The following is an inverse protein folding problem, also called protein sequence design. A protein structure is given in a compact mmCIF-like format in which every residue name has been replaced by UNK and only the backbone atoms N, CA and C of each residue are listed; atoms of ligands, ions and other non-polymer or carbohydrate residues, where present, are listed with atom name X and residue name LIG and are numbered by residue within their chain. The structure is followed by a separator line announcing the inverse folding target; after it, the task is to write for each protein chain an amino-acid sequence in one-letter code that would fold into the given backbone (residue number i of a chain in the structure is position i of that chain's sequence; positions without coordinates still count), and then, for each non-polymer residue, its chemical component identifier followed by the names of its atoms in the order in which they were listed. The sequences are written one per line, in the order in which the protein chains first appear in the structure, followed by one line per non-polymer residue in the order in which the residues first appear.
data_IF_295265091947
#
_entry.id   IF_295265091947
#
_cell.length_a   1.000
_cell.length_b   1.000
_cell.length_c   1.000
_cell.angle_alpha   90.00
_cell.angle_beta   90.00
_cell.angle_gamma   90.00
#
_symmetry.space_group_name_H-M   'P 1'
#
loop_
_entity.id
_entity.type
_entity.pdbx_description
1 polymer ?
#
# COMPACT_ATOMS: atom_id res chain seq x y z
N UNK A 1 -7.56 -10.13 16.37
CA UNK A 1 -8.02 -10.61 15.28
C UNK A 1 -7.67 -10.46 13.98
N UNK A 2 -6.55 -11.84 13.48
CA UNK A 2 -5.28 -11.84 12.36
C UNK A 2 -6.53 -11.32 10.94
N UNK A 3 -6.07 -10.63 10.54
CA UNK A 3 -6.23 -9.98 8.90
C UNK A 3 -5.98 -11.90 8.00
N UNK A 4 -6.85 -12.75 7.83
CA UNK A 4 -6.96 -14.15 7.16
C UNK A 4 -7.05 -13.94 6.12
N UNK A 5 -6.54 -12.96 5.44
CA UNK A 5 -6.61 -12.22 4.00
C UNK A 5 -5.63 -12.90 2.85
N UNK A 6 -4.64 -13.49 3.07
CA UNK A 6 -3.03 -13.62 2.49
C UNK A 6 -2.78 -15.12 2.91
N UNK A 7 -3.12 -16.16 2.49
CA UNK A 7 -2.20 -17.41 2.94
C UNK A 7 -0.93 -17.73 2.43
N UNK A 8 -0.24 -16.98 1.93
CA UNK A 8 1.40 -16.25 1.60
C UNK A 8 2.20 -15.60 2.39
N UNK A 9 3.05 -16.18 2.65
CA UNK A 9 4.31 -15.04 3.24
C UNK A 9 4.34 -13.94 2.11
N UNK A 10 4.15 -13.01 2.24
CA UNK A 10 5.70 -12.16 1.46
C UNK A 10 6.37 -12.16 1.25
N UNK A 11 7.29 -11.54 -0.02
CA UNK A 11 8.37 -12.19 -0.63
C UNK A 11 9.07 -10.57 -0.40
N UNK A 12 8.53 -9.97 -0.42
CA UNK A 12 9.08 -7.75 -0.65
C UNK A 12 7.74 -7.70 0.58
N UNK A 13 8.70 -7.16 1.61
CA UNK A 13 7.91 -5.81 2.50
C UNK A 13 8.44 -4.71 3.16
N UNK A 14 8.17 -3.57 3.11
CA UNK A 14 8.27 -2.78 3.76
C UNK A 14 7.69 -1.98 4.66
N UNK A 15 8.72 -1.66 5.62
CA UNK A 15 7.24 -0.96 6.73
C UNK A 15 7.95 0.33 7.29
N UNK A 16 7.17 1.39 7.51
CA UNK A 16 7.46 3.15 7.54
C UNK A 16 6.96 3.71 8.55
N UNK A 17 7.31 4.42 9.31
CA UNK A 17 6.23 4.97 10.54
C UNK A 17 6.50 6.20 10.17
N UNK A 18 5.60 7.28 10.67
CA UNK A 18 5.73 8.83 10.56
C UNK A 18 4.79 9.44 11.01
N UNK A 19 4.77 10.75 11.64
CA UNK A 19 4.21 11.54 12.71
C UNK A 19 2.98 12.40 11.32
N UNK A 20 1.54 13.09 11.83
CA UNK A 20 0.75 13.42 10.82
C UNK A 20 0.49 14.80 11.67
N UNK A 21 0.13 15.83 11.46
CA UNK A 21 -0.30 17.10 12.28
C UNK A 21 -1.83 16.75 12.27
N UNK A 22 -2.43 16.02 11.14
CA UNK A 22 -3.71 15.92 10.74
C UNK A 22 -4.74 15.13 12.00
N UNK A 23 -6.15 15.41 12.47
CA UNK A 23 -6.54 13.89 13.31
C UNK A 23 -6.62 12.76 12.73
N UNK A 24 -7.00 12.42 13.19
CA UNK A 24 -7.25 10.77 13.10
C UNK A 24 -7.77 10.81 12.00
N UNK A 25 -9.32 11.23 11.83
CA UNK A 25 -10.39 10.99 10.85
C UNK A 25 -9.62 11.74 9.84
N UNK A 26 -9.11 13.01 9.28
CA UNK A 26 -8.61 13.28 8.59
C UNK A 26 -7.54 12.74 7.49
N UNK A 27 -6.44 11.77 8.64
CA UNK A 27 -5.62 11.07 8.48
C UNK A 27 -6.33 10.30 7.77
N UNK A 28 -6.66 9.19 8.24
CA UNK A 28 -7.44 8.38 7.48
C UNK A 28 -8.49 8.24 6.15
N UNK A 29 -9.14 9.96 5.90
CA UNK A 29 -9.86 10.57 4.93
C UNK A 29 -8.95 10.48 3.78
N UNK A 30 -8.24 11.50 4.31
CA UNK A 30 -6.82 11.73 3.13
C UNK A 30 -5.34 11.02 2.58
N UNK A 31 -5.56 10.02 3.45
CA UNK A 31 -4.92 8.56 2.46
C UNK A 31 -6.00 8.04 1.89
N UNK A 32 -7.09 7.45 2.16
CA UNK A 32 -8.60 6.72 1.30
C UNK A 32 -8.43 7.61 0.59
N UNK A 33 -8.57 8.73 0.27
CA UNK A 33 -8.68 9.44 -0.90
C UNK A 33 -8.00 9.71 -1.89
N UNK A 34 -6.50 9.74 -1.50
CA UNK A 34 -5.28 9.38 -2.44
C UNK A 34 -5.03 8.20 -3.22
N UNK A 35 -5.61 6.65 -2.59
CA UNK A 35 -5.55 5.90 -3.57
C UNK A 35 -6.74 5.68 -4.05
N UNK A 36 -8.13 6.12 -3.88
CA UNK A 36 -9.00 5.91 -4.54
C UNK A 36 -9.28 6.41 -5.54
N UNK A 37 -8.41 7.03 -6.59
CA UNK A 37 -7.83 7.48 -7.71
C UNK A 37 -7.41 6.43 -9.14
N UNK A 38 -7.00 5.33 -7.96
CA UNK A 38 -5.51 4.50 -8.72
C UNK A 38 -7.03 3.24 -8.92
N UNK A 39 -8.36 2.98 -8.62
CA UNK A 39 -9.50 1.84 -8.37
C UNK A 39 -8.71 1.31 -7.64
N UNK A 40 -8.27 1.63 -6.43
CA UNK A 40 -7.54 0.59 -4.99
C UNK A 40 -9.08 -0.21 -4.52
N UNK A 41 -9.01 -1.22 -4.07
CA UNK A 41 -10.05 -1.87 -3.27
C UNK A 41 -9.13 -1.15 -1.79
N UNK A 42 -10.23 -0.40 -0.85
CA UNK A 42 -9.87 0.26 -0.10
C UNK A 42 -11.02 -0.30 1.45
N UNK A 43 -10.36 -1.09 2.50
CA UNK A 43 -10.85 -1.32 3.68
C UNK A 43 -10.68 -0.28 4.58
N UNK A 44 -11.36 0.14 5.41
CA UNK A 44 -11.19 0.55 6.62
C UNK A 44 -12.18 0.18 8.21
N UNK A 45 -11.55 -0.09 9.17
CA UNK A 45 -11.81 -0.95 10.34
C UNK A 45 -11.28 0.05 11.06
N UNK A 46 -12.05 0.61 11.66
CA UNK A 46 -11.86 1.62 12.82
C UNK A 46 -10.36 2.49 12.47
N UNK A 47 -9.38 2.72 13.36
CA UNK A 47 -8.19 3.14 13.02
C UNK A 47 -7.17 2.51 11.82
N UNK A 48 -7.47 1.40 11.19
CA UNK A 48 -7.02 0.34 10.69
C UNK A 48 -7.70 0.71 8.87
N UNK A 49 -6.73 1.06 7.94
CA UNK A 49 -6.46 0.96 6.75
C UNK A 49 -6.42 -0.30 5.80
N UNK A 50 -6.86 -0.86 5.02
CA UNK A 50 -6.27 -1.67 4.17
C UNK A 50 -6.57 -1.02 2.59
N UNK A 51 -5.59 -1.07 1.96
CA UNK A 51 -5.26 -0.45 0.99
C UNK A 51 -4.64 -1.71 -0.42
N UNK A 52 -5.48 -1.87 -1.73
CA UNK A 52 -4.52 -2.97 -2.36
C UNK A 52 -5.56 -2.89 -3.43
N UNK A 53 -3.79 -2.47 -4.29
CA UNK A 53 -3.75 -2.40 -5.87
C UNK A 53 -2.94 -3.34 -6.71
N UNK A 54 -3.61 -3.23 -8.00
CA UNK A 54 -3.04 -4.21 -8.85
C UNK A 54 -3.76 -5.20 -8.68
N UNK A 55 -3.26 -6.14 -9.92
CA UNK A 55 -4.21 -7.46 -10.01
C UNK A 55 -3.39 -8.94 -10.28
N UNK A 56 -3.60 -9.92 -9.65
CA UNK A 56 -2.78 -11.06 -9.81
C UNK A 56 -3.38 -11.79 -11.18
N UNK A 57 -4.45 -11.95 -11.77
CA UNK A 57 -4.46 -11.92 -13.26
C UNK A 57 -4.47 -11.33 -14.02
N UNK A 58 -4.08 -10.12 -13.91
CA UNK A 58 -3.23 -9.04 -14.79
C UNK A 58 -1.87 -9.53 -14.79
N UNK A 59 -1.27 -9.37 -13.82
CA UNK A 59 0.35 -9.59 -13.54
C UNK A 59 0.77 -10.72 -14.20
N UNK A 60 -0.03 -11.88 -14.14
CA UNK A 60 0.06 -13.45 -14.58
C UNK A 60 0.30 -13.15 -16.14
N UNK A 61 -0.81 -12.41 -16.62
CA UNK A 61 -0.91 -12.52 -18.09
C UNK A 61 0.32 -11.64 -18.85
N UNK A 62 0.00 -10.53 -18.49
CA UNK A 62 1.19 -9.60 -18.84
C UNK A 62 2.48 -9.51 -18.44
N UNK A 63 3.61 -10.03 -17.18
CA UNK A 63 4.07 -9.95 -16.62
C UNK A 63 4.52 -8.42 -16.53
N UNK A 64 5.75 -8.23 -17.44
CA UNK A 64 6.98 -6.86 -16.66
C UNK A 64 6.41 -6.02 -18.49
N UNK A 65 6.39 -6.82 -19.48
CA UNK A 65 6.39 -6.61 -20.65
C UNK A 65 6.59 -5.43 -21.68
N UNK A 66 5.98 -4.29 -20.62
CA UNK A 66 5.04 -3.84 -19.99
C UNK A 66 4.96 -2.84 -19.09
N UNK A 67 5.67 -1.65 -19.20
CA UNK A 67 6.08 -0.32 -18.55
C UNK A 67 4.68 0.16 -17.85
N UNK A 68 3.00 -0.26 -18.67
CA UNK A 68 1.70 -0.04 -18.17
C UNK A 68 1.61 -1.04 -17.13
N UNK A 69 2.20 -2.23 -17.16
CA UNK A 69 1.83 -3.26 -16.37
C UNK A 69 2.41 -3.02 -15.32
N UNK A 70 3.56 -2.24 -14.76
CA UNK A 70 4.08 -1.73 -13.08
C UNK A 70 3.14 -1.15 -12.33
N UNK A 71 2.03 -0.42 -12.75
CA UNK A 71 0.60 -0.03 -12.24
C UNK A 71 0.15 -1.13 -11.95
N UNK A 72 0.13 -2.26 -12.43
CA UNK A 72 -0.57 -3.86 -12.37
C UNK A 72 -0.12 -4.86 -11.63
N UNK A 73 0.87 -4.24 -10.43
CA UNK A 73 1.83 -4.95 -9.94
C UNK A 73 0.77 -5.20 -8.12
N UNK A 74 0.30 -6.32 -7.94
CA UNK A 74 -0.64 -6.60 -7.13
C UNK A 74 0.31 -6.78 -5.73
N UNK A 75 0.19 -5.21 -5.12
CA UNK A 75 0.48 -5.26 -3.39
C UNK A 75 -0.55 -4.43 -2.77
N UNK A 76 -0.07 -4.56 -1.73
CA UNK A 76 -1.39 -3.95 -0.54
C UNK A 76 -0.42 -2.99 0.13
N UNK A 77 -0.96 -1.98 0.83
CA UNK A 77 -0.61 -1.57 2.00
C UNK A 77 -1.80 -0.96 3.45
N UNK A 78 -0.74 -1.65 4.24
CA UNK A 78 -1.92 -1.70 5.95
C UNK A 78 -1.13 -0.59 6.66
N UNK A 79 -2.21 0.47 6.99
CA UNK A 79 -1.98 1.91 7.89
C UNK A 79 -3.06 2.05 9.32
N UNK A 80 -2.09 1.71 9.99
CA UNK A 80 -3.00 1.86 11.22
C UNK A 80 -2.43 3.52 12.20
N UNK A 81 -3.67 4.28 12.39
CA UNK A 81 -3.15 5.66 12.89
C UNK A 81 -3.40 5.52 14.34
N UNK A 82 -2.78 5.96 15.13
CA UNK A 82 -3.17 6.24 16.24
C UNK A 82 -2.92 7.87 16.64
N UNK A 83 -3.87 8.26 17.69
CA UNK A 83 -3.45 9.51 18.70
C UNK A 83 -1.92 9.54 19.22
N UNK A 84 -1.71 10.93 19.03
CA UNK A 84 -0.24 11.27 19.75
C UNK A 84 -0.61 12.69 19.82
N UNK A 85 0.09 13.25 20.77
CA UNK A 85 0.03 14.37 21.61
C UNK A 85 0.01 15.75 20.73
N UNK A 86 0.39 16.14 19.38
CA UNK A 86 0.36 16.43 18.26
C UNK A 86 -0.23 15.85 16.88
N UNK A 87 -1.30 15.33 17.19
CA UNK A 87 -1.84 14.58 16.01
C UNK A 87 -2.52 13.45 15.81
N UNK A 88 -1.16 12.73 14.88
CA UNK A 88 -1.44 11.10 14.78
C UNK A 88 0.05 10.66 14.82
N UNK A 89 0.12 9.16 15.04
CA UNK A 89 1.40 8.41 14.72
C UNK A 89 0.59 7.24 13.93
N UNK A 90 1.42 7.00 12.92
CA UNK A 90 1.21 6.32 11.17
C UNK A 90 2.09 5.26 11.47
N UNK A 91 1.53 3.84 11.38
CA UNK A 91 2.31 2.80 11.12
C UNK A 91 1.69 2.62 9.93
N UNK A 92 2.65 2.30 8.92
CA UNK A 92 2.73 1.72 6.95
C UNK A 92 3.43 0.52 7.22
N UNK A 93 2.60 -0.56 6.43
CA UNK A 93 3.51 -1.88 5.87
C UNK A 93 2.83 -1.97 4.72
N UNK A 94 3.52 -1.99 3.70
CA UNK A 94 3.73 -2.28 2.12
C UNK A 94 3.77 -3.54 1.86
N UNK A 95 3.26 -4.52 1.15
CA UNK A 95 3.35 -5.36 0.82
C UNK A 95 3.20 -5.93 -0.64
N UNK A 96 3.91 -7.17 -1.26
CA UNK A 96 3.26 -7.74 -1.80
C UNK A 96 2.15 -9.10 -1.85
N UNK A 97 1.51 -9.03 -2.83
CA UNK A 97 0.18 -10.26 -2.43
C UNK A 97 0.24 -11.43 -3.07
N UNK A 98 1.46 -11.34 -3.80
CA UNK A 98 1.49 -12.58 -4.61
C UNK A 98 2.31 -14.08 -3.63
N UNK A 99 3.12 -13.21 -2.56
CA UNK A 99 4.10 -14.20 -2.04
C UNK A 99 4.41 -15.15 -2.83
N UNK A 100 5.36 -16.23 -2.13
CA UNK A 100 5.66 -16.85 -2.90
C UNK A 100 5.71 -17.74 -4.08
N UNK A 101 4.30 -17.52 -4.69
CA UNK A 101 4.25 -17.57 -5.86
C UNK A 101 4.74 -16.75 -7.08
N UNK A 102 5.79 -15.66 -6.62
CA UNK A 102 6.50 -15.12 -7.60
C UNK A 102 7.68 -15.85 -8.22
N UNK A 103 8.10 -16.66 -7.88
CA UNK A 103 9.14 -17.84 -7.93
C UNK A 103 9.19 -18.59 -9.36
N UNK A 104 8.16 -18.57 -9.69
CA UNK A 104 8.04 -19.57 -10.85
C UNK A 104 8.12 -18.48 -12.33
N UNK A 105 8.04 -17.47 -12.14
CA UNK A 105 8.24 -16.46 -12.89
C UNK A 105 8.67 -15.36 -13.17
N UNK A 106 9.46 -15.09 -12.06
CA UNK A 106 10.13 -13.81 -11.92
C UNK A 106 11.17 -13.44 -13.34
N UNK A 107 11.26 -12.92 -13.97
CA UNK A 107 11.39 -12.26 -15.27
C UNK A 107 12.74 -10.75 -14.48
N UNK A 108 13.47 -10.99 -15.22
CA UNK A 108 14.48 -10.08 -14.87
C UNK A 108 14.41 -8.86 -15.04
N UNK A 109 14.24 -8.06 -13.34
CA UNK A 109 13.95 -7.06 -12.88
C UNK A 109 12.99 -7.03 -12.09
N UNK A 110 12.56 -8.05 -11.68
CA UNK A 110 11.16 -8.14 -10.87
C UNK A 110 11.03 -7.17 -9.26
N UNK A 111 12.38 -7.81 -8.99
CA UNK A 111 12.79 -7.17 -7.59
C UNK A 111 12.55 -5.99 -7.53
N UNK A 112 13.48 -4.71 -8.25
CA UNK A 112 13.40 -3.64 -7.78
C UNK A 112 12.41 -2.91 -8.82
N UNK A 113 11.49 -3.91 -9.66
CA UNK A 113 10.18 -3.22 -9.91
C UNK A 113 8.72 -3.19 -8.58
N UNK A 114 8.74 -4.02 -7.89
CA UNK A 114 7.74 -4.74 -7.00
C UNK A 114 8.96 -3.52 -5.72
N UNK A 115 9.86 -3.23 -5.24
CA UNK A 115 10.48 -2.66 -4.52
C UNK A 115 10.01 -1.05 -4.71
N UNK A 116 10.42 -1.11 -5.91
CA UNK A 116 9.50 0.71 -6.41
C UNK A 116 8.52 0.70 -6.10
N UNK A 117 7.85 -0.18 -6.59
CA UNK A 117 6.21 0.09 -6.07
C UNK A 117 5.99 0.08 -4.38
N UNK A 118 6.13 -0.73 -3.81
CA UNK A 118 6.21 -0.37 -2.61
C UNK A 118 6.36 0.74 -2.01
N UNK A 119 7.76 1.43 -2.27
CA UNK A 119 7.99 2.91 -1.87
C UNK A 119 7.03 3.90 -2.29
N UNK A 120 6.45 3.64 -3.84
CA UNK A 120 5.57 4.72 -4.09
C UNK A 120 4.53 4.79 -3.20
N UNK A 121 3.84 3.50 -3.12
CA UNK A 121 2.64 3.53 -1.64
C UNK A 121 3.26 4.10 -0.48
N UNK A 122 4.25 3.52 -0.02
CA UNK A 122 4.38 4.29 1.23
C UNK A 122 4.45 5.51 1.47
N UNK A 123 5.10 6.23 0.14
CA UNK A 123 5.34 7.89 -0.11
C UNK A 123 3.99 8.44 -0.36
N UNK A 124 3.19 8.07 -0.95
CA UNK A 124 2.23 8.58 -1.75
C UNK A 124 0.89 8.36 -0.34
N UNK A 125 0.85 7.77 0.26
CA UNK A 125 0.19 7.74 1.63
C UNK A 125 1.20 8.74 2.55
N UNK A 126 2.38 8.78 2.76
CA UNK A 126 2.76 9.98 3.73
C UNK A 126 2.76 10.91 3.20
N UNK A 127 2.57 11.40 2.27
CA UNK A 127 2.17 12.69 1.28
C UNK A 127 1.31 13.00 1.62
N UNK A 128 0.07 11.82 1.28
CA UNK A 128 -1.14 12.55 1.76
C UNK A 128 -1.70 12.69 3.20
N UNK A 129 -0.74 12.09 3.95
CA UNK A 129 -1.04 12.67 5.52
C UNK A 129 -0.14 13.96 6.18
N UNK A 130 0.38 14.37 5.02
CA UNK A 130 1.56 15.74 5.52
C UNK A 130 0.34 16.62 4.55
N UNK A 131 -0.32 16.68 3.72
CA UNK A 131 -1.29 17.55 2.75
C UNK A 131 -2.33 17.76 4.06
N UNK A 132 -1.95 19.19 4.56
CA UNK A 132 -2.60 19.78 5.26
C UNK A 132 -4.21 19.74 4.43
N UNK A 133 -5.25 19.70 4.66
CA UNK A 133 -6.72 20.29 3.84
C UNK A 133 -6.57 21.68 3.89
N UNK A 134 -5.91 21.86 2.79
CA UNK A 134 -6.95 23.58 2.39
C UNK A 134 -8.28 23.39 2.47
N UNK A 135 -8.44 24.75 3.51
CA UNK A 135 -9.97 24.64 3.67
C UNK A 135 -10.89 24.87 2.49
#
# INVERSE_FOLDING_TARGET
MGIDGSRTKPMFEKTEHWSSPLSLDEALTAISKAFAADKARIRQDGTFLEIRTGSNLQYRLWGNLFSWSRRKIPVALTVRVRAAEHGVHIDAHAFDTFGIRLTDHAFFGAQETFEDRLDVLLRQAAAAAEASPKA
#
